data_IF_618476586144
#
_entry.id   IF_618476586144
#
_cell.length_a   1.000
_cell.length_b   1.000
_cell.length_c   1.000
_cell.angle_alpha   90.00
_cell.angle_beta   90.00
_cell.angle_gamma   90.00
#
_symmetry.space_group_name_H-M   'P 1'
#
loop_
_entity.id
_entity.type
_entity.pdbx_description
1 polymer ?
#
# COMPACT_ATOMS: atom_id res chain seq x y z
N UNK A 1 -8.62 -10.79 14.45
CA UNK A 1 -7.37 -10.79 13.31
C UNK A 1 -7.08 -11.85 13.01
N UNK A 2 -6.35 -12.74 14.27
CA UNK A 2 -6.14 -14.50 13.48
C UNK A 2 -6.55 -15.02 13.05
N UNK A 3 -8.07 -14.88 13.22
CA UNK A 3 -8.70 -15.67 12.69
C UNK A 3 -9.15 -15.24 11.13
N UNK A 4 -9.23 -14.14 10.86
CA UNK A 4 -9.20 -13.55 9.67
C UNK A 4 -8.28 -13.13 8.53
N UNK A 5 -6.49 -13.92 9.57
CA UNK A 5 -5.63 -13.87 9.11
C UNK A 5 -5.45 -15.57 8.22
N UNK A 6 -5.77 -15.99 9.04
CA UNK A 6 -6.10 -17.83 8.95
C UNK A 6 -7.02 -18.07 7.37
N UNK A 7 -8.26 -17.33 7.81
CA UNK A 7 -9.72 -17.41 6.49
C UNK A 7 -9.24 -17.11 5.34
N UNK A 8 -8.65 -15.81 5.14
CA UNK A 8 -8.22 -15.31 4.25
C UNK A 8 -6.89 -15.75 3.08
N UNK A 9 -5.96 -15.57 4.36
CA UNK A 9 -4.66 -15.94 3.60
C UNK A 9 -3.77 -17.31 4.09
N UNK A 10 -4.50 -18.32 4.84
CA UNK A 10 -3.94 -19.43 5.84
C UNK A 10 -2.59 -19.20 6.28
N UNK A 11 -2.80 -17.81 6.81
CA UNK A 11 -1.66 -17.70 7.97
C UNK A 11 -2.08 -18.08 9.59
N UNK A 12 -1.68 -19.22 10.15
CA UNK A 12 -1.38 -19.50 11.23
C UNK A 12 -0.40 -17.98 12.10
N UNK A 13 -1.49 -17.12 12.64
CA UNK A 13 -0.48 -16.44 13.50
C UNK A 13 -1.28 -16.62 14.95
N UNK A 14 0.10 -16.48 16.12
CA UNK A 14 -0.65 -16.32 17.67
C UNK A 14 -1.35 -15.19 17.69
N UNK A 15 -2.85 -15.03 18.63
CA UNK A 15 -3.20 -13.57 18.80
C UNK A 15 -2.28 -13.18 19.96
N UNK A 16 -1.32 -14.07 20.45
CA UNK A 16 -0.71 -12.91 21.44
C UNK A 16 0.72 -12.04 20.64
N UNK A 17 0.94 -12.54 19.25
CA UNK A 17 1.53 -11.42 18.78
C UNK A 17 0.76 -10.41 18.02
N UNK A 18 -0.08 -10.26 18.15
CA UNK A 18 -1.11 -9.43 17.29
C UNK A 18 -1.90 -8.30 18.81
N UNK A 19 -1.07 -6.90 18.17
CA UNK A 19 -1.35 -5.53 19.23
C UNK A 19 -2.18 -4.56 18.72
N UNK A 20 -2.79 -3.47 19.46
CA UNK A 20 -3.61 -2.81 18.56
C UNK A 20 -3.16 -1.22 18.64
N UNK A 21 -3.41 -0.70 17.27
CA UNK A 21 -2.59 0.64 17.08
C UNK A 21 -4.03 1.83 16.94
N UNK A 22 -4.09 3.25 16.81
CA UNK A 22 -5.32 3.63 16.33
C UNK A 22 -5.11 3.83 14.55
N UNK A 23 -4.14 3.42 13.99
CA UNK A 23 -3.78 3.31 12.36
C UNK A 23 -2.50 2.93 12.27
N UNK A 24 -2.39 2.27 10.67
CA UNK A 24 -1.26 1.70 10.03
C UNK A 24 -0.11 2.84 10.35
N UNK A 25 -0.46 4.35 10.15
CA UNK A 25 0.36 4.85 10.41
C UNK A 25 0.88 5.15 11.46
N UNK A 26 0.85 5.13 13.05
CA UNK A 26 1.33 5.10 13.99
C UNK A 26 2.14 3.31 14.25
N UNK A 27 1.91 2.43 13.94
CA UNK A 27 2.92 1.08 13.71
C UNK A 27 3.99 1.56 12.60
N UNK A 28 3.79 2.55 11.58
CA UNK A 28 5.25 2.72 11.24
C UNK A 28 5.51 3.67 11.91
N UNK A 29 5.39 4.82 12.27
CA UNK A 29 6.12 5.61 13.16
C UNK A 29 6.87 4.99 14.22
N UNK A 30 5.84 4.18 14.97
CA UNK A 30 6.49 2.99 16.28
C UNK A 30 7.92 2.31 15.37
N UNK A 31 8.13 2.06 14.16
CA UNK A 31 8.75 1.15 13.23
C UNK A 31 10.35 2.11 13.03
N UNK A 32 10.25 3.04 12.37
CA UNK A 32 10.62 4.25 12.64
C UNK A 32 11.79 4.48 13.46
N UNK A 33 10.96 5.08 15.00
CA UNK A 33 11.17 5.47 15.55
C UNK A 33 11.99 4.35 17.31
N UNK A 34 11.39 3.38 16.73
CA UNK A 34 12.31 2.30 18.16
C UNK A 34 12.85 0.92 17.03
N UNK A 35 12.76 0.90 16.31
CA UNK A 35 13.23 -0.28 15.53
C UNK A 35 14.19 0.43 14.59
N UNK A 36 14.14 0.96 13.01
CA UNK A 36 15.03 1.98 12.71
C UNK A 36 16.45 2.41 13.06
N UNK A 37 15.56 3.60 13.96
CA UNK A 37 16.09 4.63 15.11
C UNK A 37 16.70 6.00 13.96
N UNK A 38 16.96 6.86 14.68
CA UNK A 38 17.58 8.15 14.46
C UNK A 38 18.94 7.92 13.89
N UNK A 39 19.37 8.66 12.62
CA UNK A 39 20.50 8.52 11.66
C UNK A 39 21.04 7.42 11.26
N UNK A 40 19.59 6.76 10.82
CA UNK A 40 19.55 5.49 9.41
C UNK A 40 18.81 5.91 8.21
N UNK A 41 18.94 4.86 7.63
CA UNK A 41 17.75 5.14 6.41
C UNK A 41 17.03 3.74 6.49
N UNK A 42 15.42 4.59 5.43
CA UNK A 42 15.03 3.31 5.31
C UNK A 42 14.60 3.49 3.83
N UNK A 43 14.36 2.52 2.81
CA UNK A 43 14.40 2.14 1.52
C UNK A 43 12.31 2.24 1.22
N UNK A 44 12.36 2.87 0.59
CA UNK A 44 10.98 3.05 -0.15
C UNK A 44 10.77 3.17 -1.82
N UNK A 45 10.22 1.84 -2.13
CA UNK A 45 10.22 1.78 -3.17
C UNK A 45 8.78 2.76 -3.89
N UNK A 46 9.11 3.12 -4.91
CA UNK A 46 8.20 4.63 -5.20
C UNK A 46 7.30 4.17 -6.87
N UNK A 47 6.38 4.77 -7.39
CA UNK A 47 5.70 5.40 -6.70
C UNK A 47 5.12 5.02 -5.01
N UNK A 48 4.93 5.54 -4.25
CA UNK A 48 4.85 5.19 -2.49
C UNK A 48 3.60 5.85 -2.26
N UNK A 49 3.14 5.60 -1.19
CA UNK A 49 2.16 6.19 -0.52
C UNK A 49 2.69 7.20 0.27
N UNK A 50 2.15 8.53 -0.02
CA UNK A 50 2.63 9.75 0.67
C UNK A 50 3.47 9.84 2.17
N UNK A 51 2.89 8.75 2.84
CA UNK A 51 3.16 9.27 4.07
C UNK A 51 4.18 8.10 4.68
N UNK A 52 4.67 7.33 3.54
CA UNK A 52 6.30 6.54 3.46
C UNK A 52 6.74 7.71 3.52
N UNK A 53 6.96 8.42 2.65
CA UNK A 53 8.21 9.53 2.35
C UNK A 53 8.46 10.54 3.22
N UNK A 54 7.07 10.68 3.81
CA UNK A 54 7.04 12.11 4.63
C UNK A 54 7.84 12.27 6.39
N UNK A 55 7.33 10.90 6.62
CA UNK A 55 6.72 10.38 7.68
C UNK A 55 8.37 10.09 8.57
N UNK A 56 9.37 9.56 7.90
CA UNK A 56 10.57 9.28 8.71
C UNK A 56 11.30 10.70 8.96
N UNK A 57 11.34 11.78 8.25
CA UNK A 57 12.08 12.93 8.79
C UNK A 57 11.69 13.03 9.63
N UNK A 58 10.29 13.05 10.54
CA UNK A 58 9.57 13.57 11.42
C UNK A 58 10.67 12.67 13.16
N UNK A 59 11.03 11.89 12.42
CA UNK A 59 12.24 10.69 13.38
C UNK A 59 13.72 10.41 13.04
N UNK A 60 14.28 11.54 12.33
CA UNK A 60 15.62 11.89 11.78
C UNK A 60 16.08 10.34 11.23
N UNK A 61 15.38 9.66 10.34
CA UNK A 61 15.26 8.67 9.32
C UNK A 61 15.61 9.26 8.31
N UNK A 62 16.68 8.78 7.38
CA UNK A 62 16.18 9.35 5.75
C UNK A 62 16.16 8.38 5.29
N UNK A 63 15.17 9.51 4.38
CA UNK A 63 14.41 8.12 3.07
C UNK A 63 15.28 8.05 2.09
N UNK A 64 15.30 6.74 1.21
CA UNK A 64 16.20 6.45 0.38
C UNK A 64 15.09 5.60 -0.79
N UNK A 65 14.41 6.87 -1.78
CA UNK A 65 13.66 6.18 -2.93
C UNK A 65 14.28 5.36 -3.92
N UNK A 66 13.27 4.13 -4.23
CA UNK A 66 14.26 3.17 -5.31
C UNK A 66 12.95 3.54 -6.54
N UNK A 67 13.00 3.73 -7.49
CA UNK A 67 12.15 3.78 -8.49
C UNK A 67 11.85 2.58 -9.02
N UNK A 68 10.30 2.03 -8.87
CA UNK A 68 10.19 0.81 -9.52
C UNK A 68 10.11 0.73 -11.19
N UNK A 69 10.78 -0.19 -11.64
CA UNK A 69 10.84 -0.52 -13.07
C UNK A 69 9.15 -0.40 -13.55
N UNK A 70 8.94 -0.06 -14.37
CA UNK A 70 7.53 0.20 -15.23
C UNK A 70 7.88 -1.08 -16.95
N UNK A 71 7.93 -2.02 -16.62
CA UNK A 71 7.87 -2.75 -18.04
C UNK A 71 6.11 -2.71 -18.97
N UNK A 72 6.07 -3.27 -20.20
CA UNK A 72 4.60 -2.88 -20.70
C UNK A 72 3.26 -2.99 -20.11
N UNK A 73 3.51 -4.08 -19.13
CA UNK A 73 2.17 -4.53 -18.67
C UNK A 73 1.93 -5.29 -17.26
N UNK A 74 3.12 -4.52 -16.30
CA UNK A 74 3.56 -4.52 -15.02
C UNK A 74 4.64 -3.86 -14.49
N UNK A 75 4.54 -3.89 -13.31
CA UNK A 75 5.22 -3.44 -12.45
C UNK A 75 6.35 -4.28 -11.87
N UNK A 76 7.70 -3.81 -11.57
CA UNK A 76 9.01 -4.61 -11.41
C UNK A 76 9.93 -3.69 -9.59
N UNK A 77 10.14 -4.55 -9.36
CA UNK A 77 11.18 -4.45 -8.47
C UNK A 77 12.51 -3.92 -8.90
N UNK A 78 13.18 -2.80 -8.47
CA UNK A 78 14.68 -2.66 -8.75
C UNK A 78 15.30 -3.47 -7.57
N UNK A 79 15.38 -4.68 -8.02
CA UNK A 79 16.40 -5.54 -7.07
C UNK A 79 17.92 -5.08 -6.61
N UNK A 80 18.65 -4.91 -8.28
CA UNK A 80 19.29 -4.13 -8.07
C UNK A 80 20.15 -3.22 -7.32
N UNK A 81 19.25 -2.19 -7.16
CA UNK A 81 19.09 -1.05 -6.79
C UNK A 81 18.88 -1.28 -5.47
N UNK A 82 17.84 -1.99 -4.90
CA UNK A 82 17.67 -2.64 -3.57
C UNK A 82 18.51 -3.14 -2.78
N UNK A 83 19.47 -3.99 -3.54
CA UNK A 83 20.85 -4.57 -3.07
C UNK A 83 21.83 -3.21 -2.57
N UNK A 84 21.87 -2.44 -3.55
CA UNK A 84 23.23 -1.54 -3.66
C UNK A 84 22.26 -0.27 -1.94
N UNK A 85 21.18 -0.41 -1.73
CA UNK A 85 20.68 0.53 -0.60
C UNK A 85 21.02 -0.15 0.52
N UNK A 86 20.93 -1.72 0.61
CA UNK A 86 21.70 -2.18 1.37
C UNK A 86 22.85 -3.01 1.59
N UNK A 87 23.48 -2.77 0.89
CA UNK A 87 25.06 -2.57 0.81
C UNK A 87 25.39 -1.21 1.40
N UNK A 88 24.80 -0.18 1.02
CA UNK A 88 25.39 1.20 1.58
C UNK A 88 24.70 1.18 2.90
N UNK A 89 23.82 0.47 3.66
CA UNK A 89 23.96 0.74 4.98
C UNK A 89 22.34 1.20 5.32
N UNK A 90 21.56 0.99 4.73
CA UNK A 90 20.25 1.08 4.71
C UNK A 90 19.76 0.12 5.66
N UNK A 91 19.02 0.27 6.61
CA UNK A 91 18.35 -0.66 7.40
C UNK A 91 17.35 -1.35 7.44
N UNK A 92 16.00 -1.17 6.51
CA UNK A 92 14.75 -0.97 6.78
C UNK A 92 14.08 -1.01 4.92
N UNK A 93 13.33 -2.08 4.72
CA UNK A 93 12.63 -1.20 3.39
C UNK A 93 10.91 -1.74 3.98
N UNK A 94 10.51 -0.53 2.80
CA UNK A 94 8.79 -0.36 3.52
C UNK A 94 8.69 -1.23 2.39
N UNK A 95 7.34 -2.19 2.69
CA UNK A 95 7.06 -3.62 1.52
C UNK A 95 5.39 -3.37 1.91
N UNK A 96 4.78 -2.07 1.24
CA UNK A 96 3.40 -2.22 0.21
C UNK A 96 2.96 -3.46 -0.26
N UNK A 97 1.78 -4.26 0.02
CA UNK A 97 1.70 -5.23 -0.39
C UNK A 97 0.12 -5.69 -0.62
N UNK A 98 -0.75 -5.33 -1.25
CA UNK A 98 -0.74 -4.81 -2.44
C UNK A 98 -0.06 -3.32 -2.69
N UNK A 99 0.52 -3.07 -3.56
CA UNK A 99 1.14 -1.91 -3.51
C UNK A 99 0.75 -0.56 -4.14
N UNK A 100 0.39 0.39 -2.94
CA UNK A 100 -0.04 1.92 -3.01
C UNK A 100 0.91 2.74 -3.87
N UNK A 101 0.53 3.53 -4.56
CA UNK A 101 -0.87 3.64 -5.89
C UNK A 101 -0.64 2.82 -6.99
N UNK A 102 0.07 2.06 -7.43
CA UNK A 102 0.05 0.81 -8.34
C UNK A 102 -0.83 -0.13 -8.64
N UNK A 103 -0.96 -0.62 -7.54
CA UNK A 103 -1.73 -1.80 -7.15
C UNK A 103 -1.01 -3.54 -7.64
N UNK A 104 0.23 -3.21 -7.55
CA UNK A 104 0.86 -4.42 -7.67
C UNK A 104 0.90 -5.52 -6.31
N UNK A 105 0.87 -6.72 -6.70
CA UNK A 105 0.81 -7.74 -5.89
C UNK A 105 1.70 -8.43 -6.16
N UNK A 106 2.39 -9.06 -4.83
CA UNK A 106 3.93 -9.59 -4.83
C UNK A 106 4.01 -10.45 -5.31
N UNK A 107 4.20 -11.43 -5.99
CA UNK A 107 4.71 -12.99 -6.32
C UNK A 107 5.42 -13.52 -5.25
N UNK A 108 4.89 -15.19 -4.93
CA UNK A 108 6.07 -15.77 -4.31
C UNK A 108 7.58 -15.37 -4.45
N UNK A 109 8.30 -15.49 -5.62
CA UNK A 109 9.49 -15.15 -5.85
C UNK A 109 10.14 -13.85 -5.49
N UNK A 110 9.19 -12.86 -5.52
CA UNK A 110 9.92 -11.26 -5.69
C UNK A 110 9.80 -11.50 -4.10
N UNK A 111 9.13 -12.17 -3.29
CA UNK A 111 8.80 -11.69 -1.70
C UNK A 111 10.21 -12.44 -1.24
N UNK A 112 10.51 -13.86 -2.13
CA UNK A 112 11.47 -14.33 -1.56
C UNK A 112 12.68 -13.53 -1.51
N UNK A 113 13.05 -13.13 -3.21
CA UNK A 113 13.94 -12.04 -3.17
C UNK A 113 14.43 -11.04 -1.73
N UNK A 114 13.14 -10.47 -1.81
CA UNK A 114 13.22 -9.38 -0.76
C UNK A 114 14.18 -10.17 0.64
N UNK A 115 13.15 -11.14 0.75
CA UNK A 115 13.75 -11.83 2.52
C UNK A 115 15.29 -12.56 2.08
N UNK A 116 16.03 -12.76 1.23
CA UNK A 116 17.29 -13.24 1.22
C UNK A 116 18.28 -11.90 1.19
N UNK A 117 17.72 -11.06 0.29
CA UNK A 117 18.34 -9.80 0.34
C UNK A 117 18.47 -8.99 1.54
N UNK A 118 16.94 -8.75 2.33
CA UNK A 118 16.69 -8.67 4.39
C UNK A 118 18.15 -9.11 4.91
N UNK A 119 17.92 -10.90 4.77
CA UNK A 119 18.96 -11.20 5.08
C UNK A 119 20.28 -11.07 5.69
N UNK A 120 20.98 -11.18 3.70
CA UNK A 120 22.11 -11.00 3.64
C UNK A 120 22.76 -9.48 4.19
N UNK A 121 21.67 -8.48 4.14
CA UNK A 121 21.92 -7.42 5.16
C UNK A 121 21.77 -7.03 6.17
N UNK A 122 21.08 -8.09 6.85
CA UNK A 122 20.70 -8.15 8.57
C UNK A 122 19.63 -6.03 8.54
N UNK A 123 18.56 -6.52 7.48
CA UNK A 123 17.65 -5.30 7.01
C UNK A 123 16.61 -6.00 7.90
N UNK A 124 15.40 -5.15 8.18
CA UNK A 124 13.95 -5.14 8.91
C UNK A 124 13.14 -5.02 7.47
N UNK A 125 11.71 -5.52 7.45
CA UNK A 125 11.06 -4.93 6.36
C UNK A 125 9.64 -4.57 7.33
N UNK A 126 9.29 -3.29 7.25
CA UNK A 126 7.99 -2.86 7.31
C UNK A 126 7.11 -3.19 6.47
N UNK A 127 5.90 -3.99 6.90
CA UNK A 127 5.02 -5.07 5.58
C UNK A 127 4.27 -4.30 6.02
N UNK A 128 3.65 -3.46 5.38
CA UNK A 128 2.11 -3.36 5.33
C UNK A 128 1.16 -3.47 4.45
N UNK A 129 0.37 -4.42 4.85
CA UNK A 129 -0.36 -5.20 4.35
C UNK A 129 -1.91 -4.72 4.20
N UNK A 130 -2.08 -3.40 4.48
CA UNK A 130 -3.52 -2.87 4.41
C UNK A 130 -4.44 -3.13 3.68
N UNK A 131 -3.83 -3.09 2.17
CA UNK A 131 -4.64 -3.71 1.19
C UNK A 131 -4.74 -5.14 0.83
N UNK A 132 -4.18 -6.10 1.46
CA UNK A 132 -4.30 -7.49 1.50
C UNK A 132 -5.45 -7.83 0.78
N UNK A 133 -6.78 -7.76 1.74
CA UNK A 133 -8.03 -8.22 1.11
C UNK A 133 -8.55 -7.29 -0.45
N UNK A 134 -7.79 -6.84 -1.04
CA UNK A 134 -8.19 -6.28 -2.03
C UNK A 134 -7.12 -6.64 -3.61
N UNK A 135 -7.29 -8.29 -3.87
CA UNK A 135 -6.13 -8.95 -4.52
C UNK A 135 -7.24 -9.01 -5.81
N UNK A 136 -7.17 -9.08 -6.76
CA UNK A 136 -8.17 -9.54 -8.36
C UNK A 136 -7.44 -10.67 -8.85
N UNK A 137 -9.02 -11.31 -9.37
CA UNK A 137 -8.11 -12.20 -10.68
C UNK A 137 -7.71 -13.38 -9.92
N UNK A 138 -6.58 -13.94 -11.00
CA UNK A 138 -5.85 -14.86 -10.51
C UNK A 138 -4.45 -14.36 -9.42
N UNK A 139 -4.52 -13.27 -8.74
CA UNK A 139 -3.39 -12.70 -8.02
C UNK A 139 -3.90 -13.13 -6.87
N UNK A 140 -2.78 -13.68 -5.42
CA UNK A 140 -2.88 -14.10 -4.48
C UNK A 140 -2.29 -13.42 -3.50
N UNK A 141 -2.46 -12.49 -2.05
CA UNK A 141 -1.66 -12.04 -1.22
C UNK A 141 -0.90 -13.12 -0.64
N UNK A 142 -0.03 -13.25 -0.12
CA UNK A 142 0.58 -14.01 0.66
C UNK A 142 1.24 -13.23 1.57
N UNK A 143 1.03 -12.92 2.92
CA UNK A 143 1.33 -12.08 4.28
C UNK A 143 2.92 -12.37 4.80
N UNK A 144 3.89 -11.52 4.55
CA UNK A 144 5.64 -11.46 4.63
C UNK A 144 6.26 -12.43 5.67
N UNK A 145 5.36 -12.21 6.71
CA UNK A 145 6.05 -12.84 7.39
C UNK A 145 5.64 -14.07 8.27
N UNK A 146 4.36 -15.22 6.74
CA UNK A 146 3.63 -16.47 7.15
C UNK A 146 5.29 -17.26 5.99
N UNK A 147 5.31 -16.29 5.28
CA UNK A 147 6.35 -17.16 4.05
C UNK A 147 7.41 -18.46 4.71
N UNK A 148 7.84 -17.94 5.94
CA UNK A 148 9.36 -18.53 6.75
C UNK A 148 9.70 -17.93 8.11
N UNK A 149 10.09 -18.55 8.90
CA UNK A 149 10.52 -17.93 10.20
C UNK A 149 11.53 -17.13 10.11
N UNK A 150 12.58 -17.11 9.03
CA UNK A 150 13.48 -16.04 8.36
C UNK A 150 12.63 -14.71 8.38
N UNK A 151 11.36 -14.72 7.42
CA UNK A 151 11.06 -13.32 7.28
C UNK A 151 9.97 -13.41 8.18
N UNK A 152 9.40 -14.32 9.07
CA UNK A 152 8.88 -13.51 10.31
C UNK A 152 10.10 -12.83 11.39
N UNK A 153 11.07 -13.07 11.32
CA UNK A 153 12.40 -12.16 12.35
C UNK A 153 12.51 -11.02 11.20
N UNK A 154 12.55 -11.10 10.46
CA UNK A 154 12.48 -9.62 9.37
C UNK A 154 11.19 -8.77 9.71
N UNK A 155 9.83 -9.59 9.68
CA UNK A 155 8.73 -8.57 9.27
C UNK A 155 8.36 -7.89 11.02
N UNK A 156 7.93 -6.94 10.32
CA UNK A 156 6.96 -5.69 11.09
C UNK A 156 5.79 -5.45 10.39
N UNK A 157 5.14 -6.09 10.81
CA UNK A 157 3.60 -5.97 10.16
C UNK A 157 2.22 -5.15 10.37
N UNK A 158 1.63 -4.42 9.42
CA UNK A 158 0.75 -3.75 10.00
C UNK A 158 -0.88 -4.25 9.03
N UNK A 159 -1.41 -4.30 9.80
CA UNK A 159 -2.77 -4.42 8.81
C UNK A 159 -4.39 -3.43 9.85
N UNK A 160 -4.86 -3.38 9.03
CA UNK A 160 -6.47 -3.06 9.08
C UNK A 160 -7.85 -3.17 8.49
N UNK A 161 -8.92 -3.58 9.14
CA UNK A 161 -10.29 -3.47 8.82
C UNK A 161 -10.79 -2.17 8.21
N UNK A 162 -9.74 -1.12 8.63
CA UNK A 162 -10.24 0.21 7.43
C UNK A 162 -10.61 0.25 6.33
N UNK A 163 -9.40 -0.58 5.47
CA UNK A 163 -9.64 -0.01 4.09
C UNK A 163 -10.46 -1.50 3.27
N UNK A 164 -10.95 -2.39 4.31
CA UNK A 164 -11.93 -3.73 3.55
C UNK A 164 -13.55 -3.16 3.69
N UNK A 165 -13.15 -2.68 5.28
CA UNK A 165 -14.78 -2.07 5.89
C UNK A 165 -15.12 -0.54 5.40
N UNK A 166 -14.43 -0.26 5.24
CA UNK A 166 -15.06 1.57 5.08
C UNK A 166 -14.70 1.83 6.35
N UNK A 167 -13.46 1.80 7.30
CA UNK A 167 -13.96 2.21 8.76
C UNK A 167 -13.15 2.99 8.87
N UNK A 168 -11.82 3.73 8.17
CA UNK A 168 -11.18 4.38 8.73
C UNK A 168 -11.35 5.40 10.08
N UNK A 169 -12.44 5.83 10.25
CA UNK A 169 -12.49 6.91 11.34
C UNK A 169 -13.11 6.30 12.62
N UNK A 170 -12.89 4.85 12.73
CA UNK A 170 -13.13 4.34 14.14
C UNK A 170 -11.30 4.15 14.38
N UNK A 171 -10.17 4.42 13.95
CA UNK A 171 -9.01 4.06 14.55
C UNK A 171 -9.09 2.61 15.35
N UNK A 172 -8.85 2.06 15.08
CA UNK A 172 -8.36 0.69 15.30
C UNK A 172 -7.21 -0.22 14.02
N UNK A 173 -6.00 -0.22 13.96
CA UNK A 173 -5.58 -1.19 12.90
C UNK A 173 -4.31 -2.33 14.12
N UNK A 174 -3.88 -3.11 13.37
CA UNK A 174 -3.15 -3.85 13.83
C UNK A 174 -1.82 -4.67 13.29
N UNK A 175 -0.47 -4.16 14.71
CA UNK A 175 0.68 -4.59 14.66
C UNK A 175 0.77 -6.22 14.80
N UNK A 176 1.47 -7.18 13.78
CA UNK A 176 1.74 -8.01 14.05
C UNK A 176 3.18 -8.71 14.11
N UNK A 177 3.32 -8.92 15.56
CA UNK A 177 4.99 -8.80 15.51
C UNK A 177 5.73 -10.43 16.38
N UNK A 178 6.05 -10.97 15.16
CA UNK A 178 6.63 -12.44 14.74
C UNK A 178 8.16 -12.39 15.25
N UNK A 179 8.87 -11.26 15.25
CA UNK A 179 10.17 -11.38 16.18
C UNK A 179 10.00 -11.27 17.28
N UNK A 180 10.60 -11.77 18.03
CA UNK A 180 10.83 -11.79 19.78
C UNK A 180 11.45 -10.39 20.57
N UNK A 181 12.07 -10.00 19.48
CA UNK A 181 12.79 -8.27 19.70
C UNK A 181 12.21 -7.63 19.77
N UNK A 182 11.46 -7.57 18.45
CA UNK A 182 10.18 -6.24 18.15
C UNK A 182 9.37 -6.65 19.96
N UNK A 183 8.89 -7.51 20.14
CA UNK A 183 8.19 -7.89 20.87
C UNK A 183 8.34 -7.26 22.19
N UNK A 184 9.65 -7.63 22.77
CA UNK A 184 10.56 -7.02 23.68
C UNK A 184 10.48 -5.26 23.88
N UNK A 185 10.79 -4.45 22.66
CA UNK A 185 10.75 -2.76 22.53
C UNK A 185 9.46 -2.83 22.42
N UNK A 186 8.39 -3.63 21.84
CA UNK A 186 7.11 -3.25 21.90
C UNK A 186 6.34 -3.03 23.24
N UNK A 187 6.55 -4.48 23.94
CA UNK A 187 5.88 -4.43 25.74
C UNK A 187 6.46 -3.48 26.69
N UNK A 188 8.08 -2.43 26.03
CA UNK A 188 8.07 -1.31 27.03
C UNK A 188 8.50 -0.23 26.75
N UNK A 189 7.86 0.16 25.57
CA UNK A 189 7.29 1.25 24.83
C UNK A 189 6.33 1.47 23.98
N UNK A 190 4.94 0.41 23.25
CA UNK A 190 4.15 0.96 23.05
C UNK A 190 3.07 1.14 23.85
N UNK A 191 2.79 1.47 25.06
CA UNK A 191 1.88 1.66 25.67
C UNK A 191 0.66 2.94 25.32
N UNK A 192 1.47 3.64 25.18
CA UNK A 192 0.23 5.54 24.56
C UNK A 192 0.10 5.06 22.62
N UNK A 193 1.10 4.33 22.55
CA UNK A 193 0.83 3.60 20.92
C UNK A 193 -0.80 2.77 21.02
N UNK A 194 -0.65 1.68 21.96
CA UNK A 194 -1.70 1.02 22.22
C UNK A 194 -3.48 1.64 22.93
N UNK A 195 -2.62 2.61 23.41
CA UNK A 195 -3.64 3.67 24.76
C UNK A 195 -4.46 4.33 23.64
N UNK A 196 -4.11 4.86 22.65
CA UNK A 196 -4.70 5.61 21.40
C UNK A 196 -5.99 4.77 20.60
N UNK A 197 -5.57 3.17 20.40
CA UNK A 197 -7.24 2.80 20.15
C UNK A 197 -8.31 3.04 20.46
N UNK A 198 -9.23 3.49 19.50
CA UNK A 198 -10.71 3.79 19.47
C UNK A 198 -11.55 2.58 20.35
N UNK A 199 -11.75 2.61 21.14
CA UNK A 199 -12.51 1.40 21.78
C UNK A 199 -13.85 0.71 20.93
N UNK A 200 -14.67 1.90 20.94
CA UNK A 200 -15.36 1.75 19.16
C UNK A 200 -14.87 1.05 17.72
N UNK A 201 -13.45 1.44 17.61
CA UNK A 201 -13.02 0.85 16.68
C UNK A 201 -12.53 -0.47 16.56
N UNK A 202 -12.34 -1.11 17.64
CA UNK A 202 -11.88 -2.34 18.38
C UNK A 202 -13.15 -3.08 18.17
N UNK A 203 -14.14 -2.65 18.49
CA UNK A 203 -15.53 -3.33 18.58
C UNK A 203 -15.86 -3.18 16.77
N UNK A 204 -15.43 -2.52 15.95
CA UNK A 204 -16.33 -2.22 14.94
C UNK A 204 -15.03 -3.17 13.85
N UNK A 205 -13.87 -3.38 14.38
CA UNK A 205 -12.90 -4.22 13.37
C UNK A 205 -13.47 -5.69 14.05
N UNK A 206 -13.45 -5.88 15.09
CA UNK A 206 -14.19 -7.10 15.56
C UNK A 206 -15.56 -7.56 14.79
N UNK A 207 -16.09 -6.97 14.93
CA UNK A 207 -17.39 -7.10 13.83
C UNK A 207 -17.61 -6.89 12.90
N UNK A 208 -16.40 -6.75 12.04
CA UNK A 208 -15.77 -6.64 10.59
C UNK A 208 -14.89 -8.22 10.29
N UNK A 209 -14.39 -8.36 11.18
CA UNK A 209 -13.40 -9.54 10.66
C UNK A 209 -14.47 -10.94 11.17
N UNK A 210 -14.74 -10.81 12.32
CA UNK A 210 -15.97 -11.75 12.08
C UNK A 210 -17.12 -12.45 11.83
N UNK A 211 -17.93 -11.45 11.02
CA UNK A 211 -19.32 -10.83 10.18
C UNK A 211 -19.38 -10.54 9.06
N UNK A 212 -18.62 -9.84 8.95
CA UNK A 212 -18.53 -8.43 8.16
C UNK A 212 -18.04 -9.54 6.28
N UNK A 213 -17.77 -10.80 6.36
CA UNK A 213 -16.84 -11.47 5.24
C UNK A 213 -18.01 -11.76 4.11
N UNK A 214 -18.95 -11.79 4.38
CA UNK A 214 -20.09 -11.57 3.11
C UNK A 214 -20.05 -10.55 2.62
N UNK A 215 -19.95 -9.63 2.89
CA UNK A 215 -20.61 -8.18 2.39
C UNK A 215 -19.23 -8.00 1.87
N UNK A 216 -18.08 -8.16 2.57
CA UNK A 216 -16.84 -7.82 1.71
C UNK A 216 -16.50 -8.55 0.52
N UNK A 217 -16.91 -9.32 0.38
CA UNK A 217 -16.94 -10.54 -0.86
C UNK A 217 -17.45 -9.91 -1.80
N UNK A 218 -18.65 -9.11 -1.33
CA UNK A 218 -19.91 -8.18 -2.68
C UNK A 218 -19.07 -7.11 -2.95
N UNK A 219 -18.35 -6.60 -1.95
CA UNK A 219 -17.99 -5.48 -2.59
C UNK A 219 -16.18 -5.59 -3.32
N UNK A 220 -15.68 -6.35 -2.78
CA UNK A 220 -14.39 -7.34 -3.56
C UNK A 220 -15.17 -7.36 -4.85
N UNK A 221 -16.07 -8.14 -5.57
CA UNK A 221 -16.38 -8.44 -6.69
C UNK A 221 -16.87 -7.45 -6.95
N UNK A 222 -17.56 -6.24 -6.72
CA UNK A 222 -17.68 -4.82 -7.17
C UNK A 222 -16.69 -3.93 -7.85
N UNK A 223 -15.71 -4.20 -6.69
CA UNK A 223 -14.86 -3.18 -6.85
C UNK A 223 -13.97 -3.87 -8.31
N UNK A 224 -13.53 -5.07 -8.19
CA UNK A 224 -13.04 -6.28 -9.55
C UNK A 224 -13.49 -5.54 -10.91
N UNK A 225 -14.98 -5.26 -11.06
CA UNK A 225 -15.50 -5.27 -11.80
C UNK A 225 -15.04 -3.48 -12.25
N UNK A 226 -15.36 -2.73 -11.38
CA UNK A 226 -14.61 -1.15 -11.89
C UNK A 226 -13.15 -1.09 -12.43
N UNK A 227 -12.61 -2.48 -12.15
CA UNK A 227 -10.96 -2.51 -12.08
C UNK A 227 -11.42 -2.64 -13.94
N UNK A 228 -11.74 -3.76 -14.05
CA UNK A 228 -12.21 -4.21 -15.69
C UNK A 228 -12.92 -3.13 -16.43
N UNK A 229 -13.86 -2.02 -15.56
CA UNK A 229 -13.96 -1.34 -16.18
C UNK A 229 -12.98 0.25 -16.47
N UNK A 230 -12.30 -0.06 -15.59
CA UNK A 230 -10.70 1.16 -15.53
C UNK A 230 -10.16 0.41 -16.56
N UNK A 231 -9.83 -0.87 -17.00
CA UNK A 231 -9.47 -1.10 -18.24
C UNK A 231 -9.91 -0.84 -19.72
N UNK A 232 -10.51 -0.88 -19.51
CA UNK A 232 -11.56 -1.09 -21.13
C UNK A 232 -11.58 0.46 -21.22
N UNK A 233 -11.80 1.42 -20.69
CA UNK A 233 -11.82 2.69 -20.61
C UNK A 233 -10.45 3.06 -20.96
N UNK A 234 -9.44 2.78 -20.26
CA UNK A 234 -8.08 2.94 -20.69
C UNK A 234 -7.34 3.30 -21.74
N UNK A 235 -8.19 1.97 -22.61
CA UNK A 235 -7.59 0.83 -23.54
C UNK A 235 -8.60 1.85 -25.02
N UNK A 236 -9.53 2.00 -24.35
CA UNK A 236 -10.78 2.74 -24.99
C UNK A 236 -10.43 4.16 -25.26
N UNK A 237 -10.62 5.06 -24.25
CA UNK A 237 -10.56 6.68 -24.45
C UNK A 237 -9.30 7.15 -23.93
N UNK A 238 -8.45 6.67 -23.75
CA UNK A 238 -7.05 7.43 -23.35
C UNK A 238 -5.87 6.20 -23.53
N UNK A 239 -5.77 5.80 -24.85
CA UNK A 239 -4.69 5.08 -25.41
C UNK A 239 -3.72 5.66 -25.54
N UNK A 240 -3.14 6.83 -24.97
CA UNK A 240 -2.27 8.01 -25.27
C UNK A 240 -2.17 8.29 -23.27
N UNK A 241 -2.32 7.61 -22.40
CA UNK A 241 -2.45 7.67 -21.41
C UNK A 241 -1.69 6.45 -20.84
N UNK A 242 -0.51 6.43 -20.47
CA UNK A 242 0.30 5.13 -19.51
C UNK A 242 -0.44 4.89 -18.43
N UNK A 243 -0.84 3.75 -18.43
CA UNK A 243 -2.04 2.84 -17.27
C UNK A 243 -1.34 1.37 -17.14
N UNK A 244 -1.39 0.40 -16.14
CA UNK A 244 -1.15 -1.02 -15.85
C UNK A 244 -2.29 -0.83 -15.27
N UNK A 245 -2.82 -2.03 -15.88
CA UNK A 245 -4.16 -2.63 -14.65
C UNK A 245 -3.72 -3.11 -13.39
N UNK A 246 -4.37 -2.95 -12.33
CA UNK A 246 -3.91 -2.90 -11.21
C UNK A 246 -4.38 -4.45 -10.66
N UNK A 247 -3.39 -5.27 -10.06
CA UNK A 247 -3.65 -6.64 -9.69
C UNK A 247 -4.28 -6.70 -8.34
N UNK A 248 -4.51 -5.43 -7.30
CA UNK A 248 -5.51 -5.35 -6.19
C UNK A 248 -5.41 -3.87 -6.28
N UNK A 249 -5.88 -3.38 -5.01
CA UNK A 249 -6.52 -2.61 -4.66
C UNK A 249 -7.68 -2.07 -4.95
N UNK A 250 -8.18 -0.85 -5.10
CA UNK A 250 -8.83 0.22 -5.54
C UNK A 250 -8.69 1.12 -6.47
N UNK A 251 -7.07 1.42 -6.60
CA UNK A 251 -5.84 2.67 -7.09
C UNK A 251 -5.86 2.12 -8.26
N UNK A 252 -6.15 3.31 -9.10
CA UNK A 252 -5.31 3.26 -10.61
C UNK A 252 -4.19 4.61 -10.77
N UNK A 253 -2.93 4.02 -11.02
CA UNK A 253 -2.17 5.26 -11.42
C UNK A 253 -2.73 5.36 -12.95
N UNK A 254 -2.26 6.97 -13.29
CA UNK A 254 -2.16 7.43 -14.53
C UNK A 254 -1.12 8.10 -14.67
N UNK A 255 -0.40 8.36 -15.73
CA UNK A 255 0.95 8.70 -16.09
C UNK A 255 0.25 9.62 -17.62
N UNK A 256 0.21 10.73 -17.30
CA UNK A 256 -0.07 11.28 -18.58
C UNK A 256 1.46 12.36 -19.18
N UNK A 257 2.54 12.55 -18.79
CA UNK A 257 4.00 12.54 -19.82
C UNK A 257 3.79 12.55 -21.16
N UNK A 258 3.50 11.16 -21.66
CA UNK A 258 3.47 10.76 -23.38
C UNK A 258 2.46 11.85 -23.81
N UNK A 259 1.62 12.49 -23.53
CA UNK A 259 0.52 13.64 -24.09
C UNK A 259 1.46 15.06 -23.01
N UNK A 260 2.00 15.45 -22.54
CA UNK A 260 2.78 16.68 -22.00
C UNK A 260 1.72 17.20 -21.08
N UNK A 261 0.81 16.56 -20.10
CA UNK A 261 0.52 16.63 -19.38
C UNK A 261 1.22 17.39 -18.39
N UNK A 262 1.98 18.15 -17.97
CA UNK A 262 2.91 18.44 -17.01
C UNK A 262 1.87 18.37 -15.07
N UNK A 263 0.88 18.93 -14.84
CA UNK A 263 0.00 19.02 -13.81
C UNK A 263 -1.21 17.98 -14.25
N UNK A 264 -1.43 17.07 -14.20
CA UNK A 264 -2.71 16.46 -14.43
C UNK A 264 -3.74 16.66 -13.75
N UNK A 265 -3.40 16.59 -11.85
CA UNK A 265 -4.24 16.67 -10.78
C UNK A 265 -4.76 17.91 -11.03
N UNK A 266 -4.15 19.33 -11.12
CA UNK A 266 -4.17 20.49 -11.08
C UNK A 266 -5.46 20.60 -12.71
N UNK A 267 -4.81 20.24 -13.61
CA UNK A 267 -5.70 20.16 -14.81
C UNK A 267 -6.70 19.69 -14.85
N UNK A 268 -7.10 18.44 -14.38
CA UNK A 268 -8.53 18.08 -14.02
C UNK A 268 -9.45 18.64 -13.27
N UNK A 269 -9.22 19.25 -12.23
CA UNK A 269 -9.64 19.90 -11.24
C UNK A 269 -10.76 21.19 -11.36
N UNK A 270 -9.60 21.82 -12.72
CA UNK A 270 -9.89 23.12 -13.54
C UNK A 270 -11.15 22.68 -14.77
N UNK A 271 -11.01 21.73 -15.02
CA UNK A 271 -11.47 21.08 -16.68
C UNK A 271 -12.52 20.46 -16.76
N UNK A 272 -12.52 19.65 -15.63
CA UNK A 272 -13.49 18.34 -15.35
C UNK A 272 -13.72 18.28 -14.19
N UNK A 273 -13.11 19.71 -13.45
CA UNK A 273 -14.56 19.10 -12.00
C UNK A 273 -13.73 17.92 -11.52
N UNK A 274 -12.86 17.07 -11.47
CA UNK A 274 -12.34 15.80 -10.68
C UNK A 274 -11.35 16.25 -10.02
N UNK A 275 -11.01 16.10 -8.62
CA UNK A 275 -10.16 15.94 -8.10
C UNK A 275 -9.53 14.62 -7.96
N UNK A 276 -8.16 14.93 -8.17
CA UNK A 276 -7.30 13.39 -8.46
C UNK A 276 -5.97 13.69 -7.20
N UNK A 277 -5.62 12.71 -6.81
CA UNK A 277 -4.33 12.87 -6.02
C UNK A 277 -3.04 12.99 -7.18
N UNK A 278 -2.13 14.25 -6.66
CA UNK A 278 -1.46 14.84 -7.31
C UNK A 278 -0.08 13.38 -7.49
N UNK A 279 0.09 13.02 -8.59
CA UNK A 279 1.47 11.57 -8.47
C UNK A 279 3.00 11.95 -7.66
N UNK A 280 3.41 13.82 -7.67
CA UNK A 280 4.52 13.99 -6.76
C UNK A 280 4.41 13.28 -5.71
N UNK A 281 3.20 13.64 -5.19
CA UNK A 281 3.28 13.51 -3.67
C UNK A 281 3.84 12.07 -3.26
N UNK A 282 3.50 11.21 -4.26
CA UNK A 282 4.40 9.69 -4.49
C UNK A 282 5.64 9.45 -4.71
N UNK A 283 6.35 10.17 -4.29
CA UNK A 283 7.79 10.18 -4.84
C UNK A 283 8.28 11.16 -6.64
N UNK A 284 9.30 11.28 -6.70
CA UNK A 284 9.63 12.44 -7.82
C UNK A 284 9.11 11.78 -9.27
N UNK A 285 9.27 10.23 -9.39
CA UNK A 285 8.63 9.45 -10.33
C UNK A 285 7.50 9.69 -10.82
N UNK A 286 6.62 10.31 -9.86
CA UNK A 286 5.34 10.56 -9.54
C UNK A 286 5.25 12.05 -10.64
N UNK A 287 5.42 12.76 -11.34
CA UNK A 287 5.63 14.20 -11.81
C UNK A 287 5.01 13.90 -12.94
N UNK A 288 3.81 14.62 -13.24
CA UNK A 288 3.04 14.04 -14.12
C UNK A 288 1.99 13.05 -14.42
N UNK A 289 1.91 12.44 -13.30
CA UNK A 289 0.82 11.17 -12.59
C UNK A 289 0.06 11.59 -12.08
N UNK A 290 -0.80 10.93 -11.84
CA UNK A 290 -1.82 10.64 -11.17
C UNK A 290 -2.59 9.74 -10.23
N UNK A 291 -3.21 9.49 -9.13
CA UNK A 291 -3.47 8.69 -8.47
C UNK A 291 -5.22 8.44 -8.36
N UNK A 292 -5.85 7.92 -9.21
CA UNK A 292 -7.43 7.41 -9.00
C UNK A 292 -7.94 6.45 -8.26
N UNK A 293 -8.96 6.89 -7.08
CA UNK A 293 -9.47 5.79 -6.74
C UNK A 293 -10.85 5.40 -7.33
N UNK A 294 -11.34 3.73 -7.62
CA UNK A 294 -12.31 3.96 -8.36
C UNK A 294 -12.91 2.51 -6.93
N UNK A 295 -12.91 2.69 -5.86
CA UNK A 295 -13.86 1.74 -5.40
C UNK A 295 -15.07 3.19 -5.03
N UNK A 296 -15.98 3.19 -6.18
CA UNK A 296 -16.75 4.55 -6.22
C UNK A 296 -18.57 3.71 -6.73
N UNK A 297 -19.39 4.22 -6.80
CA UNK A 297 -20.22 3.82 -7.97
C UNK A 297 -20.21 3.97 -9.04
N UNK A 298 -20.60 2.81 -10.18
CA UNK A 298 -20.14 2.66 -11.33
C UNK A 298 -20.55 3.61 -12.40
N UNK A 299 -21.89 4.43 -11.56
CA UNK A 299 -22.42 5.22 -13.21
C UNK A 299 -21.54 6.97 -12.30
N UNK A 300 -20.65 7.09 -11.03
CA UNK A 300 -19.59 8.10 -10.90
C UNK A 300 -18.27 7.55 -11.22
N UNK A 301 -17.85 6.61 -11.38
CA UNK A 301 -16.68 6.29 -11.98
C UNK A 301 -16.72 6.71 -13.54
N UNK A 302 -17.88 6.42 -14.44
CA UNK A 302 -18.13 6.63 -15.15
C UNK A 302 -17.83 7.93 -15.92
N UNK A 303 -19.04 8.89 -15.13
CA UNK A 303 -19.39 10.14 -15.78
C UNK A 303 -17.60 10.73 -15.07
N UNK A 304 -17.15 10.78 -14.22
CA UNK A 304 -15.48 11.17 -13.34
C UNK A 304 -15.16 10.87 -15.16
N UNK A 305 -14.47 9.51 -15.32
CA UNK A 305 -13.57 9.13 -17.22
C UNK A 305 -14.39 9.86 -18.22
N UNK A 306 -15.79 10.15 -18.31
CA UNK A 306 -16.04 10.68 -19.26
C UNK A 306 -16.14 12.70 -19.00
N UNK A 307 -15.63 13.50 -17.92
CA UNK A 307 -15.34 14.39 -17.87
C UNK A 307 -13.95 15.07 -18.58
N UNK A 308 -13.36 13.84 -17.92
CA UNK A 308 -11.34 13.88 -18.13
C UNK A 308 -11.30 14.00 -19.22
N UNK A 309 -12.16 12.97 -20.06
CA UNK A 309 -11.84 12.62 -21.97
C UNK A 309 -12.35 14.08 -22.59
N UNK A 310 -13.68 14.58 -22.04
CA UNK A 310 -14.15 16.01 -22.59
C UNK A 310 -13.26 16.95 -22.43
N UNK A 311 -11.89 17.01 -21.33
CA UNK A 311 -11.03 17.82 -21.27
C UNK A 311 -10.15 17.59 -22.42
N UNK A 312 -9.87 16.54 -21.73
CA UNK A 312 -8.62 16.01 -22.82
C UNK A 312 -8.82 16.75 -24.41
N UNK A 313 -10.23 16.08 -25.10
CA UNK A 313 -10.89 16.69 -26.47
C UNK A 313 -10.56 18.08 -26.31
N UNK A 314 -11.05 18.78 -25.35
CA UNK A 314 -10.81 20.85 -25.53
C UNK A 314 -9.41 21.18 -25.63
N UNK A 315 -8.85 20.28 -24.95
CA UNK A 315 -7.09 20.78 -24.94
C UNK A 315 -6.49 20.83 -26.01
N UNK A 316 -7.03 20.03 -26.96
CA UNK A 316 -6.32 19.46 -28.73
C UNK A 316 -6.89 20.05 -29.29
N UNK A 317 -8.15 20.75 -29.35
CA UNK A 317 -9.01 21.19 -30.26
C UNK A 317 -8.71 22.71 -30.19
#
# INVERSE_FOLDING_TARGET
>A
CAAWQHARFGWNVDPQCIHTVPDVLEAYEFFLRDIVGEGHSVLVPTPAYMPFLSVPDLYGVEVVEVPMLREQHSWQFDFPAIERCFANGCRALVLCNPHNPIGKVLTAEELQRIIDLADRYDARVFADEIHAPFVFDSHRHIPYASISPLAARQAFSATSASKAFNIPGTKCAQVILTNPDDVEVWNKRAIWSEHQTATIGAIATTAAYTEGGPWFDQVLAYVADNAKLMDRRMRGDFPDVDYVSPEGTYIAWLDFNRIGLKDPAQFFLDHAHVALTDGLGCGEVGAGCVRLNFAMPRPLLNECLDRMRRALDERTA
#
